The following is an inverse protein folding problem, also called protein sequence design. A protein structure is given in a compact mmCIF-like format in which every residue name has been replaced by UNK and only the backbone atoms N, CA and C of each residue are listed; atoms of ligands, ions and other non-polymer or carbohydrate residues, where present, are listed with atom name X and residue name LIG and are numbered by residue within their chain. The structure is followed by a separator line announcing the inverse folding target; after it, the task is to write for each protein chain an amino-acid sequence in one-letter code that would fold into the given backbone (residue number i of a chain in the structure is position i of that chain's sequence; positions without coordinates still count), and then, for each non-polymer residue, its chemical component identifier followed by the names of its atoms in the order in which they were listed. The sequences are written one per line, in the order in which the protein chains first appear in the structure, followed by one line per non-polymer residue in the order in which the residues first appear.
data_IF_472374182752
#
_entry.id   IF_472374182752
#
_cell.length_a   1.000
_cell.length_b   1.000
_cell.length_c   1.000
_cell.angle_alpha   90.00
_cell.angle_beta   90.00
_cell.angle_gamma   90.00
#
_symmetry.space_group_name_H-M   'P 1'
#
loop_
_entity.id
_entity.type
_entity.pdbx_description
1 polymer ?
#
# COMPACT_ATOMS: atom_id res chain seq x y z
N UNK A 1 -9.94 7.98 34.38
CA UNK A 1 -10.17 8.90 33.13
C UNK A 1 -8.85 8.45 32.46
N UNK A 2 -8.45 7.58 31.39
CA UNK A 2 -7.97 7.06 30.69
C UNK A 2 -6.75 7.71 29.76
N UNK A 3 -5.86 8.00 30.23
CA UNK A 3 -4.45 8.83 29.65
C UNK A 3 -4.60 8.64 27.68
N UNK A 4 -4.73 9.77 27.68
CA UNK A 4 -4.85 9.77 25.81
C UNK A 4 -3.27 9.51 25.82
N UNK A 5 -3.18 8.34 24.43
CA UNK A 5 -2.20 7.59 24.29
C UNK A 5 -1.56 8.90 23.38
N UNK A 6 -0.51 9.36 23.63
CA UNK A 6 0.00 10.04 22.71
C UNK A 6 0.41 9.67 21.86
N UNK A 7 -0.05 10.55 20.85
CA UNK A 7 0.48 10.10 19.01
C UNK A 7 1.88 9.84 19.26
N UNK A 8 2.63 9.04 18.36
CA UNK A 8 4.15 9.21 18.10
C UNK A 8 4.41 9.33 16.90
N UNK A 9 5.81 9.89 16.38
CA UNK A 9 6.50 10.05 15.58
C UNK A 9 6.89 8.46 14.73
N UNK A 10 6.53 7.93 13.72
CA UNK A 10 7.16 6.90 13.54
C UNK A 10 8.05 7.56 11.62
N UNK A 11 8.93 7.00 11.80
CA UNK A 11 9.75 7.51 10.65
C UNK A 11 10.20 6.39 9.65
N UNK A 12 9.81 4.88 9.94
CA UNK A 12 10.70 4.06 9.53
C UNK A 12 9.77 2.80 8.70
N UNK A 13 8.43 2.79 8.93
CA UNK A 13 8.00 1.65 8.50
C UNK A 13 6.81 2.14 7.31
N UNK A 14 6.46 1.01 6.95
CA UNK A 14 4.81 1.63 5.94
C UNK A 14 3.80 1.36 7.56
N UNK A 15 3.11 2.75 7.05
CA UNK A 15 1.96 3.34 7.81
C UNK A 15 0.86 2.31 7.64
N UNK A 16 0.57 0.78 8.13
CA UNK A 16 -1.04 0.64 8.13
C UNK A 16 -2.17 1.32 8.57
N UNK A 17 -3.24 1.24 7.89
CA UNK A 17 -4.38 1.81 8.06
C UNK A 17 -4.74 1.84 9.74
N UNK A 18 -4.61 0.99 10.69
CA UNK A 18 -4.74 0.68 11.90
C UNK A 18 -3.93 1.71 13.27
N UNK A 19 -2.79 1.75 12.47
CA UNK A 19 -1.32 2.15 12.78
C UNK A 19 -1.91 3.87 12.85
N UNK A 20 -2.56 4.47 12.20
CA UNK A 20 -3.22 5.84 11.76
C UNK A 20 -2.93 6.70 12.70
N UNK A 21 -4.37 5.88 13.64
CA UNK A 21 -4.64 6.41 15.01
C UNK A 21 -3.69 6.92 16.02
N UNK A 22 -2.75 6.53 16.28
CA UNK A 22 -1.85 6.12 17.50
C UNK A 22 -0.62 6.78 16.80
N UNK A 23 -0.28 7.59 15.81
CA UNK A 23 1.15 8.25 15.02
C UNK A 23 0.74 9.44 14.50
N UNK A 24 1.74 10.19 14.44
CA UNK A 24 1.53 11.78 13.27
C UNK A 24 2.13 11.59 11.85
N UNK A 25 0.55 11.31 11.03
CA UNK A 25 0.62 11.10 9.88
C UNK A 25 -0.37 12.23 8.91
N UNK A 26 0.22 12.59 7.62
CA UNK A 26 -0.27 13.48 6.98
C UNK A 26 -1.27 12.44 5.58
N UNK A 27 -2.09 12.72 6.00
CA UNK A 27 -3.28 12.18 4.93
C UNK A 27 -2.94 12.46 3.48
N UNK A 28 -2.60 11.45 2.49
CA UNK A 28 -2.33 11.95 1.14
C UNK A 28 -3.74 12.05 0.49
N UNK A 29 -4.79 11.54 1.23
CA UNK A 29 -6.06 11.73 0.13
C UNK A 29 -6.55 12.96 -0.67
N UNK A 30 -6.37 13.69 -0.54
CA UNK A 30 -6.47 15.15 -1.16
C UNK A 30 -5.09 15.68 -2.32
N UNK A 31 -4.05 14.84 -1.92
CA UNK A 31 -2.73 16.00 -2.74
C UNK A 31 -3.12 15.42 -4.17
N UNK A 32 -2.58 16.47 -4.79
CA UNK A 32 -3.08 15.80 -6.19
C UNK A 32 -2.23 14.85 -7.02
N UNK A 33 -1.12 14.47 -6.60
CA UNK A 33 -0.64 13.03 -6.85
C UNK A 33 -1.68 11.79 -6.53
N UNK A 34 -1.95 12.37 -5.44
CA UNK A 34 -3.09 10.87 -5.01
C UNK A 34 -4.29 10.83 -5.98
N UNK A 35 -5.14 12.19 -6.44
CA UNK A 35 -5.60 12.09 -7.20
C UNK A 35 -5.59 11.88 -8.67
N UNK A 36 -4.30 12.24 -8.76
CA UNK A 36 -4.35 11.47 -10.21
C UNK A 36 -3.96 10.52 -10.41
N UNK A 37 -3.02 9.30 -9.49
CA UNK A 37 -3.14 8.05 -9.63
C UNK A 37 -4.72 7.26 -8.99
N UNK A 38 -5.93 7.57 -8.82
CA UNK A 38 -6.54 7.54 -8.55
C UNK A 38 -7.24 7.56 -9.97
N UNK A 39 -7.52 8.85 -11.05
CA UNK A 39 -7.78 8.89 -11.90
C UNK A 39 -7.63 7.74 -13.00
N UNK A 40 -5.89 7.68 -12.95
CA UNK A 40 -4.91 6.31 -13.92
C UNK A 40 -5.74 4.92 -13.61
N UNK A 41 -5.83 4.61 -12.18
CA UNK A 41 -6.30 3.43 -11.74
C UNK A 41 -7.89 3.44 -12.60
N UNK A 42 -8.79 3.99 -12.60
CA UNK A 42 -9.76 4.28 -13.00
C UNK A 42 -10.30 3.93 -14.23
N UNK A 43 -9.20 4.83 -15.36
CA UNK A 43 -8.88 4.76 -16.46
C UNK A 43 -7.95 3.46 -16.98
N UNK A 44 -7.46 2.22 -16.37
CA UNK A 44 -6.98 1.30 -16.55
C UNK A 44 -5.63 0.98 -16.78
N UNK A 45 -5.23 1.95 -16.29
CA UNK A 45 -3.19 2.47 -16.99
C UNK A 45 -2.67 1.60 -15.91
N UNK A 46 -1.46 1.32 -16.16
CA UNK A 46 -0.42 1.02 -15.41
C UNK A 46 0.41 2.11 -14.79
N UNK A 47 0.65 2.11 -13.65
CA UNK A 47 1.21 3.40 -12.70
C UNK A 47 2.52 2.27 -12.11
N UNK A 48 3.19 3.20 -12.00
CA UNK A 48 4.98 3.06 -11.58
C UNK A 48 4.92 4.01 -10.44
N UNK A 49 5.26 3.91 -9.15
CA UNK A 49 5.51 4.96 -8.00
C UNK A 49 6.70 4.44 -7.57
N UNK A 50 7.65 5.15 -8.10
CA UNK A 50 9.19 5.11 -7.44
C UNK A 50 9.41 6.44 -6.54
N UNK A 51 10.29 6.40 -5.64
CA UNK A 51 10.51 7.15 -4.35
C UNK A 51 11.49 6.52 -3.58
N UNK A 52 12.69 7.59 -2.76
CA UNK A 52 13.54 7.25 -1.75
C UNK A 52 12.98 6.30 -0.90
N UNK A 53 13.60 5.67 0.10
CA UNK A 53 12.81 5.28 1.55
C UNK A 53 12.45 6.33 2.29
N UNK A 54 11.32 5.87 3.06
CA UNK A 54 10.12 6.91 4.05
C UNK A 54 9.74 7.99 2.92
N UNK A 55 9.51 7.89 1.88
CA UNK A 55 8.79 8.89 0.97
C UNK A 55 7.23 9.03 1.16
N UNK A 56 6.92 7.79 1.63
CA UNK A 56 5.30 7.94 1.70
C UNK A 56 4.41 7.14 0.77
N UNK A 57 5.16 5.71 -0.10
CA UNK A 57 4.63 5.19 -1.19
C UNK A 57 4.05 4.29 -0.74
N UNK A 58 4.11 3.24 0.33
CA UNK A 58 3.09 2.41 0.88
C UNK A 58 2.39 2.76 1.34
N UNK A 59 1.95 3.99 2.44
CA UNK A 59 1.18 4.94 2.83
C UNK A 59 0.06 5.20 1.55
N UNK A 60 0.36 5.72 0.74
CA UNK A 60 -0.23 6.66 -0.19
C UNK A 60 -0.57 5.09 -1.24
N UNK A 61 -0.31 4.23 -1.24
CA UNK A 61 -0.96 2.98 -1.72
C UNK A 61 -2.22 2.26 -1.00
N UNK A 62 -1.74 2.04 0.64
CA UNK A 62 -3.13 1.73 1.16
C UNK A 62 -4.11 2.85 1.14
N UNK A 63 -3.93 4.38 1.17
CA UNK A 63 -4.81 5.23 0.76
C UNK A 63 -6.10 5.05 0.18
N UNK A 64 -5.16 5.32 -1.46
CA UNK A 64 -5.75 4.81 -2.59
C UNK A 64 -6.87 3.53 -2.71
N UNK A 65 -6.09 2.15 -2.09
CA UNK A 65 -7.04 1.36 -2.26
C UNK A 65 -8.13 1.58 -1.22
N UNK A 66 -8.49 2.26 -0.19
CA UNK A 66 -9.50 2.46 0.66
C UNK A 66 -10.07 3.16 -0.46
N UNK A 67 -10.05 4.29 -0.69
CA UNK A 67 -10.39 5.26 -1.82
C UNK A 67 -11.27 4.40 -2.61
N UNK A 68 -10.36 3.34 -3.41
CA UNK A 68 -11.03 2.16 -4.50
C UNK A 68 -12.11 1.95 -4.45
N UNK A 69 -11.68 1.05 -2.71
CA UNK A 69 -12.70 0.26 -2.14
C UNK A 69 -14.01 0.73 -1.80
N UNK A 70 -13.73 2.13 -1.07
CA UNK A 70 -14.68 2.96 -1.00
C UNK A 70 -15.92 3.47 -2.52
N UNK A 71 -15.23 3.31 -3.16
CA UNK A 71 -15.97 3.28 -4.52
C UNK A 71 -16.42 1.98 -5.60
N UNK A 72 -16.44 0.84 -4.83
CA UNK A 72 -17.04 -0.41 -5.17
C UNK A 72 -15.47 -1.52 -6.08
N UNK A 73 -14.28 -1.06 -5.75
CA UNK A 73 -13.26 -1.75 -6.04
C UNK A 73 -12.56 -2.79 -5.30
N UNK A 74 -12.46 -3.77 -5.85
CA UNK A 74 -11.60 -5.21 -4.93
C UNK A 74 -10.24 -4.68 -5.26
N UNK A 75 -9.41 -4.55 -3.92
CA UNK A 75 -7.95 -4.20 -4.40
C UNK A 75 -7.14 -5.31 -3.89
N UNK A 76 -6.30 -5.85 -4.11
CA UNK A 76 -4.99 -7.06 -4.30
C UNK A 76 -4.30 -5.94 -4.29
N UNK A 77 -3.07 -6.06 -2.88
CA UNK A 77 -2.27 -5.89 -2.19
C UNK A 77 -1.09 -6.98 -2.40
N UNK A 78 0.17 -7.03 -3.48
CA UNK A 78 0.85 -8.42 -3.35
C UNK A 78 1.91 -7.68 -3.20
N UNK A 79 3.05 -8.74 -2.26
CA UNK A 79 4.32 -8.00 -2.33
C UNK A 79 5.30 -8.71 -3.45
N UNK A 80 5.80 -8.60 -3.65
CA UNK A 80 6.97 -9.48 -4.89
C UNK A 80 8.67 -10.34 -3.24
N UNK A 81 8.37 -9.52 -1.75
CA UNK A 81 9.38 -10.05 -1.16
C UNK A 81 9.52 -11.46 -1.27
N UNK A 82 10.29 -12.02 -1.45
CA UNK A 82 10.24 -13.77 -0.80
C UNK A 82 10.13 -14.47 -2.53
N UNK A 83 9.83 -13.94 -3.93
CA UNK A 83 9.43 -14.19 -5.11
C UNK A 83 10.87 -14.70 -5.53
N UNK A 84 11.29 -15.79 -6.09
CA UNK A 84 12.31 -15.60 -6.56
C UNK A 84 12.38 -16.31 -8.80
N UNK A 85 12.75 -14.52 -8.64
CA UNK A 85 12.53 -14.17 -10.19
C UNK A 85 13.35 -14.91 -11.20
N UNK A 86 14.25 -15.26 -10.68
CA UNK A 86 15.71 -15.82 -11.42
C UNK A 86 14.98 -17.88 -11.15
N UNK A 87 14.51 -18.12 -10.62
CA UNK A 87 13.96 -19.60 -10.76
C UNK A 87 13.47 -19.87 -11.76
N UNK A 88 13.21 -21.21 -12.06
CA UNK A 88 12.78 -21.81 -13.27
C UNK A 88 11.21 -21.52 -13.41
N UNK A 89 10.29 -21.78 -14.16
CA UNK A 89 9.04 -21.16 -14.31
C UNK A 89 7.82 -21.77 -13.14
N UNK A 90 8.56 -23.59 -13.04
CA UNK A 90 7.51 -24.05 -11.67
C UNK A 90 7.73 -23.21 -10.44
N UNK A 91 9.05 -23.01 -9.92
CA UNK A 91 9.46 -22.36 -8.76
C UNK A 91 8.91 -21.02 -8.92
N UNK A 92 8.88 -20.28 -9.87
CA UNK A 92 8.67 -18.91 -9.67
C UNK A 92 7.05 -18.96 -9.68
N UNK A 93 6.06 -19.52 -10.19
CA UNK A 93 5.06 -19.83 -10.00
C UNK A 93 4.56 -20.00 -8.48
N UNK A 94 5.58 -21.42 -7.85
CA UNK A 94 4.76 -21.53 -6.64
C UNK A 94 5.31 -20.89 -5.75
N UNK A 95 6.01 -19.67 -5.47
CA UNK A 95 6.79 -18.57 -5.04
C UNK A 95 5.85 -17.49 -4.89
N UNK A 96 5.11 -16.96 -6.53
CA UNK A 96 4.09 -16.05 -7.02
C UNK A 96 2.92 -16.59 -6.23
N UNK A 97 2.48 -17.83 -6.31
CA UNK A 97 1.12 -18.32 -5.49
C UNK A 97 0.76 -18.27 -4.30
N UNK A 98 2.37 -18.42 -3.61
CA UNK A 98 1.77 -18.23 -2.16
C UNK A 98 2.18 -16.99 -1.48
N UNK A 99 2.83 -15.89 -2.35
CA UNK A 99 2.64 -14.69 -1.99
C UNK A 99 1.10 -14.29 -2.60
N UNK A 100 0.36 -14.89 -3.32
CA UNK A 100 -1.34 -14.51 -3.73
C UNK A 100 -2.04 -14.41 -2.82
N UNK A 101 -1.84 -16.26 -2.70
CA UNK A 101 -3.12 -16.78 -1.43
C UNK A 101 -2.74 -16.41 0.02
N UNK A 102 -1.52 -15.81 0.43
CA UNK A 102 -1.34 -14.97 1.92
C UNK A 102 -2.39 -13.45 1.73
N UNK A 103 -2.76 -13.16 0.53
CA UNK A 103 -3.11 -11.69 0.47
C UNK A 103 -4.89 -11.97 0.24
N UNK A 104 -5.18 -12.96 -0.18
CA UNK A 104 -6.74 -13.37 -0.26
C UNK A 104 -7.61 -14.05 0.48
#
# INVERSE_FOLDING_TARGET
MGESKRRKWSVNSTLLPRERQSVYFVDPADHERNKDLLENIAESKYVLMHGSRASGKSTRTWRVMEQLQASGYFCIYVTLTGINFMADLGTFWQSFGFAVQSTL
#
